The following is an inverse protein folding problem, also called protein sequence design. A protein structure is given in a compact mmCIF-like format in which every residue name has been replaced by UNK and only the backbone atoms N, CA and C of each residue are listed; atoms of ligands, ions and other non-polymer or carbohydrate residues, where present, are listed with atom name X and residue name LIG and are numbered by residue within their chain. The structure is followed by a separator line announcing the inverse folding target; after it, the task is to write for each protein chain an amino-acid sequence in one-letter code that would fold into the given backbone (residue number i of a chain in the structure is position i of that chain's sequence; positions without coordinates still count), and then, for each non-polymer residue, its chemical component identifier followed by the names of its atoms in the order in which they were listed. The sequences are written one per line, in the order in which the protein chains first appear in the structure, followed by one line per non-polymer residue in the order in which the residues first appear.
data_IF_284285438126
#
_entry.id   IF_284285438126
#
_cell.length_a   1.000
_cell.length_b   1.000
_cell.length_c   1.000
_cell.angle_alpha   90.00
_cell.angle_beta   90.00
_cell.angle_gamma   90.00
#
_symmetry.space_group_name_H-M   'P 1'
#
loop_
_entity.id
_entity.type
_entity.pdbx_description
1 polymer ?
#
# COMPACT_ATOMS: atom_id res chain seq x y z
N UNK A 1 9.86 -21.53 -27.31
CA UNK A 1 8.65 -21.91 -26.96
C UNK A 1 8.23 -20.98 -26.50
N UNK A 2 7.02 -20.86 -27.24
CA UNK A 2 6.05 -19.30 -26.97
C UNK A 2 5.27 -19.06 -25.77
N UNK A 3 5.97 -17.93 -24.51
CA UNK A 3 4.77 -18.47 -23.46
C UNK A 3 3.63 -17.77 -23.83
N UNK A 4 2.70 -18.35 -23.79
CA UNK A 4 1.44 -17.21 -23.79
C UNK A 4 0.82 -16.77 -22.33
N UNK A 5 1.05 -15.74 -21.73
CA UNK A 5 0.25 -15.07 -20.76
C UNK A 5 -1.32 -14.82 -21.04
N UNK A 6 -1.68 -15.47 -20.37
CA UNK A 6 -3.21 -15.19 -20.33
C UNK A 6 -3.20 -13.72 -18.55
N UNK A 7 -3.79 -12.91 -19.50
CA UNK A 7 -3.78 -11.96 -18.59
C UNK A 7 -6.29 -11.44 -18.07
N UNK A 8 -5.86 -12.66 -17.36
CA UNK A 8 -7.63 -12.58 -16.69
C UNK A 8 -8.17 -10.92 -16.17
N UNK A 9 -8.54 -9.84 -17.20
CA UNK A 9 -8.80 -8.77 -16.59
C UNK A 9 -10.60 -9.46 -16.09
N UNK A 10 -10.45 -9.26 -15.08
CA UNK A 10 -11.66 -8.89 -14.04
C UNK A 10 -11.85 -7.32 -13.95
N UNK A 11 -12.67 -7.08 -14.59
CA UNK A 11 -13.66 -5.92 -14.70
C UNK A 11 -14.72 -6.11 -13.66
N UNK A 12 -14.71 -5.75 -12.56
CA UNK A 12 -15.30 -5.32 -11.21
C UNK A 12 -15.29 -4.12 -11.49
N UNK A 13 -16.82 -3.59 -11.53
CA UNK A 13 -17.22 -2.39 -11.37
C UNK A 13 -17.11 -1.89 -9.43
N UNK A 14 -16.17 -1.58 -9.04
CA UNK A 14 -16.23 -1.02 -7.75
C UNK A 14 -17.65 0.57 -7.41
N UNK A 15 -18.47 0.12 -7.45
CA UNK A 15 -19.23 1.37 -6.86
C UNK A 15 -19.16 2.01 -5.71
N UNK A 16 -18.03 2.79 -5.12
CA UNK A 16 -17.84 3.67 -3.50
C UNK A 16 -18.73 3.81 -3.03
N UNK A 17 -19.73 2.94 -2.10
CA UNK A 17 -20.67 4.24 -1.35
C UNK A 17 -19.89 3.69 -0.14
N UNK A 18 -19.65 4.85 0.28
CA UNK A 18 -19.02 4.89 2.23
C UNK A 18 -19.79 4.42 3.37
N UNK A 19 -19.34 3.25 4.34
CA UNK A 19 -20.27 2.18 5.24
C UNK A 19 -19.64 3.72 6.48
N UNK A 20 -20.63 4.52 6.88
CA UNK A 20 -20.49 5.15 8.13
C UNK A 20 -20.47 3.91 9.19
N UNK A 21 -20.28 3.97 10.20
CA UNK A 21 -20.07 3.10 11.17
C UNK A 21 -21.12 3.66 12.20
N UNK A 22 -21.87 3.19 12.71
CA UNK A 22 -22.37 3.63 14.08
C UNK A 22 -21.81 2.28 14.90
N UNK A 23 -21.77 2.40 16.05
CA UNK A 23 -21.13 1.80 16.85
C UNK A 23 -22.45 1.40 18.03
N UNK A 24 -23.32 0.37 17.71
CA UNK A 24 -24.16 0.16 18.84
C UNK A 24 -23.92 -0.78 19.84
N UNK A 25 -24.01 -0.44 21.10
CA UNK A 25 -23.89 -1.16 22.51
C UNK A 25 -25.43 -1.50 22.49
N UNK A 26 -24.96 -2.77 23.04
CA UNK A 26 -26.26 -3.82 23.49
C UNK A 26 -25.60 -4.36 24.96
N UNK A 27 -26.47 -4.61 25.88
CA UNK A 27 -26.24 -4.80 27.56
C UNK A 27 -25.63 -6.35 27.58
N UNK A 28 -24.57 -6.42 28.82
CA UNK A 28 -25.21 -7.95 28.65
C UNK A 28 -26.29 -8.42 29.72
N UNK A 29 -26.41 -9.60 29.59
CA UNK A 29 -27.51 -10.57 30.23
C UNK A 29 -26.61 -11.62 30.84
N UNK A 30 -26.80 -11.36 32.39
CA UNK A 30 -26.56 -12.46 33.01
C UNK A 30 -27.50 -13.54 33.16
N UNK A 31 -26.63 -15.19 33.18
CA UNK A 31 -27.85 -16.22 33.80
C UNK A 31 -26.86 -17.05 33.99
N UNK A 32 -26.80 -17.75 35.55
CA UNK A 32 -26.29 -19.04 36.26
C UNK A 32 -27.39 -19.66 36.05
N UNK A 33 -26.44 -20.79 35.87
CA UNK A 33 -27.23 -22.05 36.39
C UNK A 33 -25.75 -23.02 36.66
N UNK A 34 -25.57 -23.66 37.83
CA UNK A 34 -24.90 -24.64 38.18
C UNK A 34 -25.15 -25.71 37.72
N UNK A 35 -24.52 -26.86 37.44
CA UNK A 35 -24.42 -28.10 37.95
C UNK A 35 -22.82 -28.84 38.27
N UNK A 36 -23.31 -29.61 39.30
CA UNK A 36 -21.62 -30.68 39.91
C UNK A 36 -21.68 -31.22 39.23
N UNK A 37 -20.59 -32.10 38.79
CA UNK A 37 -20.16 -33.52 38.82
C UNK A 37 -19.05 -33.83 39.01
N UNK A 38 -18.77 -34.64 40.40
CA UNK A 38 -17.46 -34.90 40.64
C UNK A 38 -17.08 -36.49 39.80
N UNK A 39 -15.98 -36.11 39.33
CA UNK A 39 -15.21 -37.63 38.96
C UNK A 39 -14.09 -37.77 39.74
N UNK A 40 -13.91 -38.52 40.42
CA UNK A 40 -12.63 -39.35 41.38
C UNK A 40 -11.55 -39.37 40.21
N UNK A 41 -10.28 -38.71 40.85
CA UNK A 41 -8.72 -39.37 40.32
C UNK A 41 -8.81 -40.30 41.22
N UNK A 42 -8.15 -41.60 40.34
CA UNK A 42 -7.66 -42.66 40.51
C UNK A 42 -5.78 -41.76 40.22
N UNK A 43 -4.63 -42.10 41.09
CA UNK A 43 -3.47 -41.90 41.36
C UNK A 43 -3.10 -42.82 40.44
N UNK A 44 -2.41 -42.93 39.39
CA UNK A 44 -1.22 -44.09 38.78
C UNK A 44 0.28 -43.24 39.21
N UNK A 45 1.31 -43.97 40.47
CA UNK A 45 2.55 -43.77 40.04
C UNK A 45 3.48 -44.37 38.98
N UNK A 46 3.81 -43.18 38.16
CA UNK A 46 4.55 -43.78 36.97
C UNK A 46 6.55 -43.54 37.49
N UNK A 47 6.70 -44.59 37.31
CA UNK A 47 8.38 -44.70 37.67
C UNK A 47 8.88 -43.64 36.98
N UNK A 48 10.03 -42.89 37.58
CA UNK A 48 11.19 -42.37 36.74
C UNK A 48 12.11 -42.78 35.58
N UNK A 49 11.97 -43.37 34.74
CA UNK A 49 13.21 -43.71 33.92
C UNK A 49 13.87 -42.42 33.39
N UNK A 50 14.95 -42.43 33.67
CA UNK A 50 16.27 -41.78 33.33
C UNK A 50 16.30 -41.47 31.80
N UNK A 51 15.29 -40.41 31.00
CA UNK A 51 16.10 -40.24 29.52
C UNK A 51 16.95 -39.66 29.45
N UNK A 52 17.95 -39.73 28.67
CA UNK A 52 18.91 -39.08 28.91
C UNK A 52 18.87 -38.07 27.30
N UNK A 53 18.90 -36.64 27.88
CA UNK A 53 18.84 -36.06 26.91
C UNK A 53 19.79 -35.98 25.61
N UNK A 54 19.24 -36.50 24.75
CA UNK A 54 19.07 -36.18 23.37
C UNK A 54 18.88 -34.52 22.90
N UNK A 55 19.74 -33.56 22.97
CA UNK A 55 19.64 -32.37 22.58
C UNK A 55 19.49 -32.09 21.19
N UNK A 56 18.39 -32.02 21.04
CA UNK A 56 17.75 -32.05 19.25
C UNK A 56 18.27 -30.85 18.75
N UNK A 57 19.20 -30.44 18.26
CA UNK A 57 20.17 -29.12 17.78
C UNK A 57 19.09 -29.09 16.69
N UNK A 58 17.77 -28.20 17.14
CA UNK A 58 17.22 -27.33 15.88
C UNK A 58 18.37 -26.86 14.66
N UNK A 59 18.83 -27.50 13.59
CA UNK A 59 19.08 -26.81 12.95
C UNK A 59 18.47 -25.66 12.52
N UNK A 60 18.88 -24.02 12.85
CA UNK A 60 18.05 -22.89 12.46
C UNK A 60 18.46 -22.88 10.48
N UNK A 61 17.31 -23.31 9.89
CA UNK A 61 17.10 -23.35 8.82
C UNK A 61 17.70 -21.83 8.25
N UNK A 62 18.92 -21.78 7.15
CA UNK A 62 19.43 -21.07 6.64
C UNK A 62 18.45 -20.02 5.79
N UNK A 63 18.39 -18.83 6.58
CA UNK A 63 17.29 -17.77 6.43
C UNK A 63 18.56 -16.28 5.38
N UNK A 64 17.69 -15.84 4.29
CA UNK A 64 17.84 -14.43 3.56
C UNK A 64 17.26 -13.44 4.38
N UNK A 65 17.88 -12.20 4.67
CA UNK A 65 17.49 -11.24 5.44
C UNK A 65 16.96 -10.13 3.82
N UNK A 66 15.76 -9.87 4.19
CA UNK A 66 15.38 -8.80 2.79
C UNK A 66 14.90 -7.84 2.70
N UNK A 67 15.10 -6.62 2.86
CA UNK A 67 14.84 -5.68 3.00
C UNK A 67 14.13 -4.44 1.97
N UNK A 68 13.20 -3.62 2.31
CA UNK A 68 13.06 -2.85 1.32
C UNK A 68 12.16 -1.30 2.25
N UNK A 69 12.95 -0.22 1.75
CA UNK A 69 13.02 1.17 1.99
C UNK A 69 11.81 1.88 0.98
N UNK A 70 10.65 2.61 1.84
CA UNK A 70 9.78 3.43 1.37
C UNK A 70 9.38 4.61 2.54
N UNK A 71 9.04 5.38 1.90
CA UNK A 71 8.65 7.15 2.31
C UNK A 71 8.00 6.84 3.42
N UNK A 72 7.13 5.62 4.18
CA UNK A 72 6.50 5.46 5.45
C UNK A 72 7.37 4.99 6.46
N UNK A 73 8.31 3.80 6.06
CA UNK A 73 9.11 2.88 6.45
C UNK A 73 9.87 2.05 5.71
N UNK A 74 10.90 1.30 6.80
CA UNK A 74 11.69 0.26 5.75
C UNK A 74 10.59 -1.12 6.32
N UNK A 75 10.13 -1.93 5.01
CA UNK A 75 9.92 -3.57 5.53
C UNK A 75 11.19 -4.07 5.37
N UNK A 76 11.19 -5.18 6.76
CA UNK A 76 12.24 -6.53 6.23
C UNK A 76 11.54 -7.85 6.77
N UNK A 77 12.47 -8.91 5.75
CA UNK A 77 12.11 -10.29 6.22
C UNK A 77 12.75 -10.86 6.25
N UNK A 78 13.32 -12.38 7.35
CA UNK A 78 13.66 -13.21 6.77
C UNK A 78 13.00 -14.32 6.28
N UNK A 79 13.55 -14.68 4.89
CA UNK A 79 13.12 -15.54 3.83
C UNK A 79 13.93 -16.98 3.79
N UNK A 80 13.26 -17.81 4.03
CA UNK A 80 13.87 -19.25 4.66
C UNK A 80 14.55 -19.59 3.79
N UNK A 81 15.11 -20.95 3.42
CA UNK A 81 15.68 -21.74 1.87
C UNK A 81 14.59 -22.53 1.76
N UNK A 82 14.59 -22.19 0.10
CA UNK A 82 12.97 -22.91 -0.55
C UNK A 82 12.22 -22.28 -0.80
N UNK A 83 12.51 -20.80 -0.54
CA UNK A 83 11.56 -19.75 -1.05
C UNK A 83 12.38 -18.87 -1.72
N UNK A 84 12.00 -17.98 -3.30
CA UNK A 84 11.91 -17.12 -3.47
C UNK A 84 11.40 -15.28 -3.11
N UNK A 85 12.29 -14.86 -3.86
CA UNK A 85 11.44 -13.49 -3.26
C UNK A 85 11.91 -12.15 -4.42
N UNK A 86 11.47 -11.42 -4.61
CA UNK A 86 11.32 -10.13 -5.61
C UNK A 86 11.12 -8.92 -4.92
N UNK A 87 12.02 -7.78 -4.92
CA UNK A 87 11.39 -6.51 -4.16
C UNK A 87 10.99 -5.47 -5.21
N UNK A 88 10.13 -5.05 -4.86
CA UNK A 88 9.49 -3.83 -5.39
C UNK A 88 9.70 -2.90 -5.09
N UNK A 89 10.45 -1.90 -6.09
CA UNK A 89 10.60 -0.11 -5.62
C UNK A 89 9.10 0.32 -5.96
N UNK A 90 9.17 1.12 -5.01
CA UNK A 90 8.03 2.39 -4.60
C UNK A 90 7.16 2.54 -6.05
N UNK A 91 8.01 2.55 -7.60
CA UNK A 91 7.57 2.96 -8.63
C UNK A 91 7.10 1.46 -9.32
N UNK A 92 7.03 0.28 -8.96
CA UNK A 92 6.71 -0.82 -9.63
C UNK A 92 5.83 -0.72 -10.18
N UNK A 93 5.46 -1.03 -11.37
CA UNK A 93 4.22 -1.22 -12.28
C UNK A 93 3.60 -2.37 -12.34
N UNK A 94 4.65 -3.67 -11.19
CA UNK A 94 4.14 -4.59 -10.75
C UNK A 94 2.96 -4.97 -9.33
N UNK A 95 3.03 -3.63 -8.44
CA UNK A 95 2.37 -3.95 -7.40
C UNK A 95 1.00 -2.80 -7.78
N UNK A 96 0.29 -3.26 -8.05
CA UNK A 96 -1.27 -2.82 -8.76
C UNK A 96 -1.87 -2.16 -7.47
N UNK A 97 -1.50 -2.84 -6.31
CA UNK A 97 -2.38 -1.76 -4.90
C UNK A 97 -1.15 -1.37 -4.04
N UNK A 98 0.39 -1.51 -4.16
CA UNK A 98 0.59 -0.95 -3.23
C UNK A 98 1.68 -0.18 -3.66
N UNK A 99 2.54 0.68 -2.24
CA UNK A 99 3.14 1.46 -2.95
C UNK A 99 4.77 1.01 -2.85
N UNK A 100 5.23 -0.09 -2.40
CA UNK A 100 6.53 -0.41 -2.02
C UNK A 100 6.33 -2.09 -1.92
N UNK A 101 7.32 -2.92 -1.57
CA UNK A 101 6.95 -4.33 -0.89
C UNK A 101 7.99 -5.50 -1.11
N UNK A 102 8.19 -6.31 -0.84
CA UNK A 102 8.70 -7.80 -0.93
C UNK A 102 7.53 -8.47 -1.39
N UNK A 103 7.81 -9.63 -2.65
CA UNK A 103 6.91 -10.30 -2.82
C UNK A 103 7.57 -11.93 -2.31
N UNK A 104 7.11 -12.78 -2.04
CA UNK A 104 7.92 -13.97 -1.97
C UNK A 104 6.72 -15.67 -2.11
N UNK A 105 7.34 -16.19 -2.63
CA UNK A 105 6.96 -17.89 -3.14
C UNK A 105 7.74 -18.63 -2.77
N UNK A 106 7.05 -19.90 -2.72
CA UNK A 106 8.10 -21.47 -2.58
C UNK A 106 8.69 -21.49 -3.97
N UNK A 107 10.00 -22.25 -4.12
CA UNK A 107 10.94 -21.98 -5.21
C UNK A 107 10.07 -23.29 -6.14
N UNK A 108 9.55 -24.39 -6.12
CA UNK A 108 9.12 -25.36 -6.53
C UNK A 108 7.72 -25.37 -7.14
N UNK A 109 6.67 -24.17 -6.70
CA UNK A 109 5.88 -23.72 -6.81
C UNK A 109 5.72 -22.80 -7.93
N UNK A 110 4.80 -23.03 -9.30
CA UNK A 110 4.50 -21.87 -10.35
C UNK A 110 3.71 -20.83 -10.72
N UNK A 111 2.70 -20.93 -9.52
CA UNK A 111 1.53 -20.24 -9.10
C UNK A 111 1.28 -20.49 -7.43
N UNK A 112 1.05 -19.24 -6.72
CA UNK A 112 1.08 -18.73 -5.77
C UNK A 112 1.80 -18.01 -4.80
N UNK A 113 2.04 -16.58 -4.63
CA UNK A 113 2.71 -16.05 -3.68
C UNK A 113 1.74 -14.96 -2.80
N UNK A 114 3.15 -14.37 -2.30
CA UNK A 114 2.67 -13.51 -0.94
C UNK A 114 2.64 -11.89 -1.40
N UNK A 115 2.71 -11.08 -1.61
CA UNK A 115 2.73 -9.45 -1.55
C UNK A 115 2.62 -8.64 -0.30
N UNK A 116 3.47 -8.65 0.35
CA UNK A 116 4.05 -7.61 1.27
C UNK A 116 4.11 -6.79 1.19
N UNK A 117 3.75 -5.70 1.35
CA UNK A 117 3.41 -4.43 0.86
C UNK A 117 2.82 -2.97 1.69
N UNK A 118 3.49 -1.91 1.39
CA UNK A 118 2.25 -0.73 1.88
C UNK A 118 1.53 -0.32 1.12
N UNK A 119 0.40 -0.44 1.72
CA UNK A 119 -1.00 0.39 1.29
C UNK A 119 -1.71 1.36 2.24
N UNK A 120 -1.71 2.25 2.01
CA UNK A 120 -2.28 3.66 2.29
C UNK A 120 -3.84 3.52 2.85
N UNK A 121 -4.30 3.64 3.89
CA UNK A 121 -6.41 3.14 3.75
C UNK A 121 -6.83 1.83 2.58
N UNK A 122 -6.12 0.68 3.05
CA UNK A 122 -6.59 -0.27 2.66
C UNK A 122 -7.76 -0.62 3.54
N UNK A 123 -8.66 -1.21 2.63
CA UNK A 123 -10.24 -1.60 2.46
C UNK A 123 -10.45 -2.60 2.09
N UNK A 124 -11.36 -3.65 2.69
CA UNK A 124 -12.27 -4.29 1.95
C UNK A 124 -13.41 -3.98 2.23
N UNK A 125 -14.58 -4.29 2.00
CA UNK A 125 -15.87 -4.91 1.84
C UNK A 125 -16.91 -5.65 0.88
N UNK A 126 -18.22 -6.04 1.26
CA UNK A 126 -18.85 -7.29 0.93
C UNK A 126 -19.01 -8.13 1.80
N UNK A 127 -20.30 -9.25 1.06
CA UNK A 127 -20.64 -9.97 1.80
C UNK A 127 -19.79 -11.29 1.45
N UNK A 128 -19.70 -12.28 2.34
CA UNK A 128 -18.66 -13.32 2.38
C UNK A 128 -18.16 -13.17 3.04
N UNK A 129 -17.18 -11.84 3.44
CA UNK A 129 -15.88 -11.69 3.79
C UNK A 129 -16.12 -12.45 5.16
N UNK A 130 -15.27 -13.55 5.55
CA UNK A 130 -14.62 -13.69 6.96
C UNK A 130 -13.40 -13.87 6.71
N UNK A 131 -13.06 -12.95 8.78
CA UNK A 131 -12.04 -12.48 9.63
C UNK A 131 -11.91 -13.36 10.25
N UNK A 132 -10.71 -13.38 10.66
CA UNK A 132 -9.67 -14.21 11.68
C UNK A 132 -9.08 -12.92 12.45
N UNK A 133 -8.75 -12.98 13.82
CA UNK A 133 -7.62 -12.05 14.63
C UNK A 133 -6.56 -13.17 15.02
N UNK A 134 -5.55 -12.59 14.70
CA UNK A 134 -3.83 -13.16 15.27
C UNK A 134 -3.10 -12.58 15.28
N UNK A 135 -1.61 -13.36 16.20
CA UNK A 135 -1.04 -11.99 16.44
C UNK A 135 0.23 -12.61 15.61
N UNK A 136 0.78 -11.60 14.56
CA UNK A 136 2.04 -11.60 13.48
C UNK A 136 3.33 -10.72 14.09
N UNK A 137 4.62 -11.63 14.08
CA UNK A 137 5.69 -10.33 14.77
C UNK A 137 5.31 -9.18 16.05
N UNK A 138 4.26 -10.49 16.85
CA UNK A 138 4.14 -9.41 17.81
C UNK A 138 2.68 -8.38 17.73
N UNK A 139 2.90 -8.27 16.56
CA UNK A 139 1.34 -7.48 16.34
C UNK A 139 -0.40 -7.76 15.91
N UNK A 140 -1.01 -7.06 16.80
CA UNK A 140 -2.47 -7.74 16.13
C UNK A 140 -2.31 -7.43 14.93
N UNK A 141 -2.98 -8.79 14.13
CA UNK A 141 -2.85 -8.71 12.66
C UNK A 141 -4.92 -9.20 12.43
N UNK A 142 -5.52 -9.25 11.14
CA UNK A 142 -6.17 -9.24 10.87
C UNK A 142 -6.21 -10.53 9.45
N UNK A 143 -7.10 -11.84 9.63
CA UNK A 143 -6.53 -12.29 7.91
C UNK A 143 -8.17 -12.24 7.95
N UNK A 144 -8.13 -12.22 6.37
CA UNK A 144 -9.87 -12.16 5.76
C UNK A 144 -9.62 -12.71 4.73
N UNK A 145 -10.88 -13.20 4.43
CA UNK A 145 -10.96 -14.17 2.78
C UNK A 145 -12.74 -13.97 2.49
N UNK A 146 -12.89 -14.30 1.44
CA UNK A 146 -13.87 -14.59 0.51
C UNK A 146 -14.31 -15.93 0.15
N UNK A 147 -13.22 -16.73 -0.34
CA UNK A 147 -13.72 -17.83 -0.73
C UNK A 147 -13.16 -19.11 0.16
N UNK A 148 -13.30 -18.94 1.34
CA UNK A 148 -12.23 -20.05 2.64
C UNK A 148 -11.31 -20.41 1.70
N UNK A 149 -10.20 -19.41 2.32
CA UNK A 149 -8.37 -19.39 1.50
C UNK A 149 -8.29 -20.19 0.36
N UNK A 150 -9.16 -20.42 -0.55
CA UNK A 150 -8.95 -21.27 -1.71
C UNK A 150 -7.77 -20.15 -3.30
N UNK A 151 -8.02 -19.18 -2.84
CA UNK A 151 -7.36 -17.87 -4.17
C UNK A 151 -7.00 -16.61 -3.55
N UNK A 152 -7.83 -16.14 -2.57
CA UNK A 152 -6.82 -14.56 -2.28
C UNK A 152 -7.94 -14.52 -0.82
N UNK A 153 -6.81 -14.08 0.26
CA UNK A 153 -6.37 -13.68 1.41
C UNK A 153 -5.76 -12.72 1.51
N UNK A 154 -5.94 -11.69 1.97
CA UNK A 154 -5.43 -10.38 2.65
C UNK A 154 -5.19 -10.33 4.35
N UNK A 155 -3.59 -10.07 5.18
CA UNK A 155 -3.88 -9.89 6.51
C UNK A 155 -3.04 -8.24 6.63
N UNK A 156 -3.92 -8.07 7.79
CA UNK A 156 -3.90 -6.52 7.78
C UNK A 156 -3.49 -6.23 9.31
N UNK A 157 -2.30 -5.25 9.66
CA UNK A 157 -1.37 -5.52 10.82
C UNK A 157 -2.55 -4.23 11.48
N UNK A 158 -1.58 -4.07 12.98
CA UNK A 158 -2.13 -3.53 14.14
C UNK A 158 -1.30 -2.13 14.61
N UNK A 159 -1.39 -1.42 15.01
CA UNK A 159 -0.43 -0.26 15.82
C UNK A 159 0.51 0.07 15.05
N UNK A 160 1.82 0.29 15.20
CA UNK A 160 2.87 0.86 14.61
C UNK A 160 3.39 -0.04 13.13
N UNK A 161 1.98 -1.03 12.87
CA UNK A 161 2.66 -1.61 11.72
C UNK A 161 1.09 -0.91 10.49
N UNK A 162 0.57 -0.18 11.01
CA UNK A 162 -0.96 0.25 10.21
C UNK A 162 -0.67 0.49 8.73
N UNK A 163 -0.92 0.09 7.97
CA UNK A 163 -0.56 0.52 6.74
C UNK A 163 0.26 -0.66 5.71
N UNK A 164 0.78 -2.05 6.69
CA UNK A 164 1.38 -2.93 5.96
C UNK A 164 0.53 -4.01 5.89
N UNK A 165 0.30 -4.32 4.44
CA UNK A 165 -0.57 -5.46 4.06
C UNK A 165 0.01 -6.14 3.46
N UNK A 166 -0.13 -8.06 3.96
CA UNK A 166 0.04 -9.30 3.05
C UNK A 166 -1.18 -9.29 2.37
N UNK A 167 -1.07 -9.43 0.79
CA UNK A 167 -1.83 -9.83 -0.02
C UNK A 167 -1.43 -11.33 -0.56
N UNK A 168 -2.35 -12.14 -0.90
CA UNK A 168 -1.52 -13.60 -0.98
C UNK A 168 -2.81 -14.10 -2.58
N UNK A 169 -2.18 -15.08 -3.70
CA UNK A 169 -2.44 -15.08 -4.60
C UNK A 169 -2.27 -16.31 -4.94
N UNK A 170 -3.26 -16.99 -4.65
CA UNK A 170 -2.70 -18.85 -4.52
C UNK A 170 -3.62 -19.48 -5.60
N UNK A 171 -3.37 -20.61 -5.68
CA UNK A 171 -4.37 -21.94 -6.58
C UNK A 171 -4.65 -22.41 -5.37
N UNK A 172 -6.10 -23.39 -5.46
CA UNK A 172 -6.59 -24.61 -4.89
C UNK A 172 -5.71 -24.99 -3.93
N UNK A 173 -5.55 -25.21 -2.61
CA UNK A 173 -5.33 -25.81 -1.88
C UNK A 173 -3.84 -25.73 -1.18
N UNK A 174 -3.05 -23.89 -2.00
CA UNK A 174 -2.07 -23.71 -1.76
C UNK A 174 -1.74 -23.17 -0.54
N UNK A 175 -2.93 -22.87 0.37
CA UNK A 175 -2.88 -22.43 1.83
C UNK A 175 -3.12 -23.41 2.83
N UNK A 176 -3.30 -24.78 2.32
CA UNK A 176 -3.28 -25.34 3.03
C UNK A 176 -2.08 -26.33 3.63
N UNK A 177 -1.19 -26.12 1.88
CA UNK A 177 0.20 -27.06 2.51
C UNK A 177 0.90 -25.17 2.88
N UNK A 178 0.95 -24.06 2.73
CA UNK A 178 2.17 -23.34 2.99
C UNK A 178 1.46 -22.57 3.94
N UNK A 179 0.45 -22.39 4.65
CA UNK A 179 0.38 -21.37 5.62
C UNK A 179 0.60 -21.14 6.08
N UNK A 180 1.27 -22.19 7.25
CA UNK A 180 1.96 -22.16 8.68
C UNK A 180 3.59 -21.60 7.80
N UNK A 181 4.15 -21.62 6.75
CA UNK A 181 5.61 -21.31 6.37
C UNK A 181 5.23 -19.63 6.24
N UNK A 182 3.92 -19.09 5.39
CA UNK A 182 4.12 -17.94 5.45
C UNK A 182 3.76 -17.14 6.56
N UNK A 183 3.17 -17.93 7.19
CA UNK A 183 3.08 -16.92 9.00
C UNK A 183 3.92 -17.09 9.73
N UNK A 184 5.03 -17.86 9.73
CA UNK A 184 6.44 -18.13 9.87
C UNK A 184 7.33 -17.21 9.37
N UNK A 185 7.38 -16.74 7.96
CA UNK A 185 8.35 -15.47 7.46
C UNK A 185 7.49 -14.45 7.85
N UNK A 186 6.12 -13.80 7.74
CA UNK A 186 5.63 -13.01 8.50
C UNK A 186 5.46 -12.53 9.70
N UNK A 187 5.87 -13.72 10.71
CA UNK A 187 6.59 -13.38 12.08
C UNK A 187 7.85 -13.04 12.53
N UNK A 188 8.79 -12.58 10.91
CA UNK A 188 9.76 -12.10 10.94
C UNK A 188 10.00 -10.64 10.60
N UNK A 189 8.64 -10.15 10.47
CA UNK A 189 8.55 -9.25 9.93
C UNK A 189 8.70 -7.63 11.09
N UNK A 190 9.61 -7.01 10.02
CA UNK A 190 10.05 -5.77 10.73
C UNK A 190 9.58 -4.56 10.29
N UNK A 191 8.72 -3.65 10.62
CA UNK A 191 8.36 -2.53 9.88
C UNK A 191 9.11 -1.62 10.51
N UNK A 192 10.42 -1.10 9.91
CA UNK A 192 10.70 0.17 10.90
C UNK A 192 10.67 2.00 10.31
N UNK A 193 9.38 2.65 11.09
CA UNK A 193 9.26 4.14 10.66
C UNK A 193 10.29 4.94 10.89
N UNK A 194 11.64 4.38 11.65
CA UNK A 194 12.37 5.86 11.44
C UNK A 194 13.39 5.55 10.32
N UNK A 195 13.28 4.55 9.64
CA UNK A 195 14.00 5.04 8.42
C UNK A 195 13.30 4.85 7.35
N UNK A 196 13.23 6.16 6.68
CA UNK A 196 12.59 6.63 5.06
C UNK A 196 13.02 6.87 4.05
N UNK A 197 12.62 5.86 2.82
CA UNK A 197 13.34 6.02 1.82
C UNK A 197 12.82 6.28 0.87
N UNK A 198 13.40 7.25 -0.27
CA UNK A 198 12.28 7.54 -1.65
C UNK A 198 10.90 8.36 -1.08
N UNK A 199 10.43 9.42 -2.32
CA UNK A 199 9.11 9.72 -2.10
C UNK A 199 8.04 8.82 -2.09
N UNK A 200 6.64 9.35 -1.52
CA UNK A 200 5.27 8.59 -1.62
C UNK A 200 4.78 9.00 -2.84
N UNK A 201 4.39 8.11 -3.70
CA UNK A 201 3.32 7.79 -4.57
C UNK A 201 1.79 8.11 -3.53
N UNK A 202 1.15 8.94 -3.86
CA UNK A 202 -0.16 8.57 -2.83
C UNK A 202 -0.92 8.74 -3.86
N UNK A 203 -2.09 7.69 -4.24
CA UNK A 203 -3.17 7.90 -5.24
C UNK A 203 -4.03 8.88 -4.57
N UNK A 204 -4.52 9.53 -5.85
CA UNK A 204 -5.80 10.45 -5.44
C UNK A 204 -6.78 9.95 -6.02
N UNK A 205 -7.96 9.82 -5.57
CA UNK A 205 -9.58 9.12 -5.91
C UNK A 205 -9.65 10.32 -6.96
N UNK A 206 -9.40 11.47 -6.52
CA UNK A 206 -9.94 12.77 -7.17
C UNK A 206 -9.38 13.06 -8.79
N UNK A 207 -8.16 12.49 -8.72
CA UNK A 207 -7.44 12.53 -9.65
C UNK A 207 -8.26 11.51 -11.08
N UNK A 208 -8.18 12.85 -12.01
CA UNK A 208 -8.35 11.82 -13.72
C UNK A 208 -7.33 11.52 -14.55
N UNK A 209 -6.25 11.46 -13.92
CA UNK A 209 -4.98 10.89 -14.55
C UNK A 209 -4.79 9.51 -15.08
N UNK A 210 -5.40 8.41 -14.75
CA UNK A 210 -5.77 7.24 -15.36
C UNK A 210 -6.73 7.33 -16.64
N UNK A 211 -7.19 8.48 -16.93
CA UNK A 211 -8.16 8.17 -17.82
C UNK A 211 -7.49 8.82 -19.04
N UNK A 212 -6.28 9.52 -18.79
CA UNK A 212 -5.21 10.01 -20.00
C UNK A 212 -3.90 8.66 -19.97
N UNK A 213 -3.71 7.90 -19.39
CA UNK A 213 -2.58 7.30 -19.24
C UNK A 213 -1.62 7.68 -18.64
N UNK A 214 -1.70 8.59 -17.28
CA UNK A 214 -0.98 9.33 -17.11
C UNK A 214 -0.50 9.31 -14.87
N UNK A 215 0.57 8.78 -14.86
CA UNK A 215 0.91 8.89 -13.48
C UNK A 215 1.59 10.61 -13.38
N UNK A 216 1.05 11.03 -11.95
CA UNK A 216 1.12 12.30 -11.25
C UNK A 216 2.03 12.15 -9.99
N UNK A 217 3.45 12.51 -9.99
CA UNK A 217 3.83 12.23 -8.64
C UNK A 217 4.72 13.56 -8.58
N UNK A 218 5.31 13.45 -7.21
CA UNK A 218 6.39 14.77 -7.20
C UNK A 218 7.69 13.85 -6.34
N UNK A 219 8.82 14.60 -6.52
CA UNK A 219 10.15 14.34 -6.21
C UNK A 219 10.65 15.28 -5.36
N UNK A 220 12.17 15.19 -4.56
CA UNK A 220 13.07 16.10 -4.63
C UNK A 220 12.27 17.14 -3.27
N UNK A 221 10.95 16.77 -2.85
CA UNK A 221 9.69 17.75 -2.00
C UNK A 221 10.65 18.63 -0.80
N UNK A 222 10.48 19.74 -0.37
CA UNK A 222 10.72 20.82 0.48
C UNK A 222 9.90 21.46 0.81
N UNK A 223 9.93 22.36 1.71
CA UNK A 223 8.92 23.73 2.65
C UNK A 223 8.94 24.53 0.93
N UNK A 224 9.92 25.07 0.48
CA UNK A 224 9.69 25.38 -0.92
C UNK A 224 9.62 25.45 -2.56
N UNK A 225 9.35 23.62 -2.59
CA UNK A 225 9.22 23.41 -3.99
C UNK A 225 9.46 21.77 -4.22
N UNK A 226 8.90 21.71 -5.40
CA UNK A 226 9.66 20.48 -5.60
C UNK A 226 9.79 19.93 -6.59
N UNK A 227 10.40 18.61 -7.39
CA UNK A 227 10.24 18.54 -8.92
C UNK A 227 8.65 17.48 -9.27
N UNK A 228 7.79 18.02 -10.06
CA UNK A 228 6.81 17.50 -11.17
C UNK A 228 7.48 16.29 -11.89
N UNK A 229 6.70 15.22 -11.43
CA UNK A 229 6.99 14.26 -12.40
C UNK A 229 5.53 13.63 -13.01
N UNK A 230 5.86 13.81 -14.14
CA UNK A 230 4.82 13.01 -15.22
C UNK A 230 4.75 11.78 -15.96
N UNK A 231 4.56 10.38 -15.65
CA UNK A 231 4.88 9.31 -16.63
C UNK A 231 3.58 9.04 -17.34
N UNK A 232 3.90 9.46 -18.33
CA UNK A 232 3.06 8.31 -19.42
C UNK A 232 2.80 6.68 -19.40
N UNK A 233 2.66 6.08 -18.75
CA UNK A 233 2.16 4.76 -19.24
C UNK A 233 1.05 3.74 -20.13
N UNK A 234 0.47 4.84 -20.72
CA UNK A 234 -0.71 4.26 -21.63
C UNK A 234 -0.15 5.05 -22.98
N UNK A 235 -0.20 5.12 -23.87
CA UNK A 235 -0.31 5.99 -24.92
C UNK A 235 -1.20 5.74 -25.86
N UNK A 236 -2.39 5.13 -25.41
CA UNK A 236 -3.53 5.11 -26.36
C UNK A 236 -4.38 5.85 -25.48
N UNK A 237 -4.47 5.83 -24.22
CA UNK A 237 -5.58 6.77 -23.29
C UNK A 237 -5.66 7.97 -23.96
N UNK A 238 -4.68 8.95 -23.93
CA UNK A 238 -5.00 10.30 -24.75
C UNK A 238 -5.56 10.33 -26.08
N UNK A 239 -5.98 11.35 -26.44
CA UNK A 239 -6.41 11.17 -27.89
C UNK A 239 -5.45 12.38 -29.23
N UNK A 240 -4.80 13.12 -28.56
CA UNK A 240 -3.74 14.37 -28.75
C UNK A 240 -2.80 14.12 -28.29
N UNK A 241 -2.05 15.37 -28.02
CA UNK A 241 -0.65 15.45 -27.30
C UNK A 241 -1.27 15.95 -25.59
N UNK A 242 -0.46 15.27 -24.47
CA UNK A 242 -0.79 15.86 -23.16
C UNK A 242 -0.26 17.05 -22.95
N UNK A 243 -0.67 17.97 -22.81
CA UNK A 243 0.07 19.31 -22.07
C UNK A 243 -0.82 20.36 -20.97
N UNK A 244 0.26 20.99 -20.35
CA UNK A 244 0.22 21.51 -19.16
C UNK A 244 0.71 23.17 -19.17
N UNK A 245 0.04 23.60 -18.06
CA UNK A 245 0.41 25.11 -17.92
C UNK A 245 1.38 25.73 -17.02
N UNK A 246 2.09 26.61 -16.83
CA UNK A 246 2.59 26.62 -15.17
C UNK A 246 1.83 27.08 -14.05
N UNK A 247 0.33 27.22 -14.31
CA UNK A 247 -0.52 27.09 -12.85
C UNK A 247 -0.85 26.09 -12.50
N UNK A 248 -0.98 26.37 -10.84
CA UNK A 248 -1.08 24.88 -9.95
C UNK A 248 -1.53 25.41 -8.75
N UNK A 249 -2.39 24.51 -7.92
CA UNK A 249 -2.91 25.01 -6.66
C UNK A 249 -2.41 24.14 -6.08
N UNK A 250 -1.84 24.61 -4.49
CA UNK A 250 -1.91 23.88 -2.93
C UNK A 250 -2.70 23.35 -2.45
N UNK A 251 -3.39 22.10 -2.11
CA UNK A 251 -4.29 22.33 -0.99
C UNK A 251 -3.89 21.36 0.01
N UNK A 252 -4.13 21.69 1.57
CA UNK A 252 -3.34 20.87 2.92
C UNK A 252 -4.65 20.53 3.28
N UNK A 253 -4.45 18.81 3.72
CA UNK A 253 -5.60 17.96 4.36
C UNK A 253 -6.11 18.76 5.85
N UNK A 254 -6.63 19.08 6.10
CA UNK A 254 -7.25 19.69 7.52
C UNK A 254 -8.68 19.16 7.58
N UNK A 255 -8.93 18.99 9.01
CA UNK A 255 -10.62 18.57 9.46
C UNK A 255 -10.82 17.81 8.58
N UNK A 256 -10.46 16.50 7.83
CA UNK A 256 -10.82 15.36 7.08
C UNK A 256 -11.60 16.18 5.27
N UNK A 257 -11.09 17.36 5.37
CA UNK A 257 -10.71 17.86 4.14
C UNK A 257 -10.11 18.39 2.89
N UNK A 258 -9.81 18.72 2.11
CA UNK A 258 -9.09 19.47 1.56
C UNK A 258 -8.91 20.84 1.26
N UNK A 259 -8.30 22.01 1.78
CA UNK A 259 -8.60 23.12 1.29
C UNK A 259 -7.40 23.86 1.29
N UNK A 260 -8.11 24.74 0.55
CA UNK A 260 -6.45 25.68 -0.48
C UNK A 260 -5.96 26.26 -0.07
N UNK A 261 -4.19 26.13 0.02
CA UNK A 261 -3.56 26.98 0.86
C UNK A 261 -3.01 28.23 0.54
N UNK A 262 -3.33 29.39 1.62
CA UNK A 262 -3.63 30.86 1.19
C UNK A 262 -2.47 31.02 0.56
N UNK A 263 -2.79 31.94 -0.34
CA UNK A 263 -1.95 32.72 -1.26
C UNK A 263 -0.87 33.80 -0.33
N UNK A 264 -0.10 33.97 -0.31
CA UNK A 264 0.91 35.08 0.15
C UNK A 264 1.84 36.17 -0.46
N UNK A 265 1.53 36.40 -1.91
CA UNK A 265 1.67 37.43 -2.72
C UNK A 265 0.58 37.77 -2.86
N UNK A 266 0.74 39.14 -3.32
CA UNK A 266 -0.19 40.16 -3.65
C UNK A 266 -1.18 39.88 -4.86
N UNK A 267 -2.17 40.53 -4.94
CA UNK A 267 -3.22 39.65 -5.91
C UNK A 267 -2.80 40.09 -7.08
N UNK A 268 -1.67 40.94 -7.04
CA UNK A 268 -1.09 40.59 -8.62
C UNK A 268 -0.17 40.06 -9.51
N UNK A 269 -0.26 38.76 -9.07
CA UNK A 269 0.15 37.48 -9.84
C UNK A 269 -0.42 37.03 -11.24
N UNK A 270 0.82 36.48 -11.82
CA UNK A 270 0.15 35.61 -12.83
C UNK A 270 0.78 34.58 -13.04
N UNK A 271 0.85 33.89 -13.94
CA UNK A 271 1.60 32.47 -14.47
C UNK A 271 1.79 32.83 -15.93
N UNK A 272 3.12 32.45 -16.24
CA UNK A 272 3.49 32.18 -18.00
C UNK A 272 2.45 31.60 -18.40
N UNK A 273 1.91 32.20 -19.81
CA UNK A 273 1.25 31.15 -20.31
C UNK A 273 1.76 30.70 -21.22
N UNK A 274 2.13 29.48 -21.13
CA UNK A 274 3.30 28.46 -21.54
C UNK A 274 2.55 27.14 -22.03
N UNK A 275 2.51 26.52 -22.54
CA UNK A 275 1.92 25.18 -22.53
C UNK A 275 3.69 24.37 -22.97
N UNK A 276 3.48 23.31 -22.08
CA UNK A 276 4.88 22.33 -21.55
C UNK A 276 4.05 20.71 -22.43
N UNK A 277 4.65 20.05 -23.06
CA UNK A 277 4.30 18.73 -23.70
C UNK A 277 4.80 17.87 -22.48
N UNK A 278 3.95 16.88 -22.35
CA UNK A 278 4.24 15.40 -21.50
C UNK A 278 4.89 14.58 -22.91
N UNK A 279 6.29 13.99 -22.19
CA UNK A 279 6.20 13.17 -23.09
C UNK A 279 6.00 11.77 -23.09
N UNK A 280 5.71 11.15 -24.98
CA UNK A 280 4.61 10.16 -24.77
C UNK A 280 5.47 8.70 -24.80
N UNK A 281 5.04 7.53 -23.52
CA UNK A 281 5.66 6.55 -23.08
C UNK A 281 6.84 6.57 -22.23
N UNK A 282 6.79 8.11 -22.07
CA UNK A 282 8.21 8.49 -20.85
C UNK A 282 7.52 9.41 -19.91
N UNK A 283 8.83 9.83 -18.94
CA UNK A 283 8.89 10.56 -17.89
C UNK A 283 9.36 11.99 -18.21
N UNK A 284 8.44 12.84 -17.95
CA UNK A 284 8.83 13.92 -18.14
C UNK A 284 8.76 14.75 -16.51
N UNK A 285 10.44 15.50 -16.48
CA UNK A 285 10.10 16.11 -15.04
C UNK A 285 10.17 17.37 -14.84
N UNK A 286 9.71 18.64 -14.33
CA UNK A 286 9.84 20.15 -13.96
C UNK A 286 9.91 20.26 -12.84
N UNK A 287 11.23 21.11 -12.39
CA UNK A 287 11.23 21.81 -10.75
C UNK A 287 10.43 22.86 -11.18
N UNK A 288 9.32 22.86 -9.52
CA UNK A 288 8.62 23.73 -9.50
C UNK A 288 8.82 24.67 -8.27
N UNK A 289 9.17 25.54 -8.00
CA UNK A 289 9.30 26.26 -7.22
C UNK A 289 7.57 26.94 -6.45
N UNK A 290 6.89 26.87 -4.98
CA UNK A 290 6.04 27.22 -4.66
C UNK A 290 6.03 28.19 -3.61
N UNK A 291 7.42 28.74 -3.36
CA UNK A 291 7.47 29.48 -2.40
C UNK A 291 7.30 31.09 -2.29
N UNK A 292 6.93 31.34 -3.88
CA UNK A 292 7.05 32.57 -4.34
C UNK A 292 5.27 32.53 -4.01
N UNK A 293 4.57 31.69 -4.14
CA UNK A 293 3.41 32.19 -4.37
C UNK A 293 2.56 31.50 -2.52
N UNK A 294 2.92 30.38 -2.03
CA UNK A 294 2.37 29.80 -0.93
C UNK A 294 3.24 30.32 0.26
N UNK A 295 4.45 30.87 0.16
CA UNK A 295 5.68 30.97 0.99
C UNK A 295 6.01 29.48 1.67
N UNK A 296 7.00 29.32 2.65
CA UNK A 296 7.33 27.95 3.40
C UNK A 296 6.16 26.90 3.99
N UNK A 297 5.85 26.15 3.23
CA UNK A 297 5.20 25.42 3.96
C UNK A 297 5.28 24.69 4.97
N UNK A 298 4.30 24.39 6.31
CA UNK A 298 4.51 23.71 7.52
C UNK A 298 4.32 22.30 6.76
N UNK A 299 5.04 21.33 8.71
CA UNK A 299 5.02 20.55 8.32
C UNK A 299 3.67 19.51 8.03
N UNK A 300 2.97 19.19 7.09
CA UNK A 300 1.93 18.42 6.88
C UNK A 300 1.40 17.48 5.77
N UNK A 301 0.59 16.97 5.60
CA UNK A 301 -0.03 16.45 4.45
C UNK A 301 -0.60 17.65 3.11
N UNK A 302 -0.19 17.57 2.01
CA UNK A 302 -0.03 18.34 1.15
C UNK A 302 -0.93 17.58 -0.39
N UNK A 303 -1.72 18.34 -1.33
CA UNK A 303 -1.75 17.64 -2.79
C UNK A 303 -1.44 19.17 -3.24
N UNK A 304 -0.69 18.51 -4.72
CA UNK A 304 -0.80 19.77 -5.66
C UNK A 304 -2.16 19.35 -6.86
N UNK A 305 -2.46 20.40 -7.11
CA UNK A 305 -3.73 20.15 -8.63
C UNK A 305 -3.15 20.91 -9.68
N UNK A 306 -3.01 20.37 -10.70
CA UNK A 306 -2.39 20.33 -12.28
C UNK A 306 -3.42 20.34 -13.04
N UNK A 307 -3.99 21.02 -13.78
CA UNK A 307 -4.64 20.95 -15.09
C UNK A 307 -3.85 20.32 -16.44
N UNK A 308 -4.37 19.12 -17.17
CA UNK A 308 -3.38 18.84 -18.20
C UNK A 308 -4.65 18.51 -18.96
N UNK A 309 -4.09 19.38 -20.54
CA UNK A 309 -4.70 19.48 -21.45
C UNK A 309 -4.76 18.04 -22.08
N UNK A 310 -5.37 17.56 -23.18
CA UNK A 310 -5.62 16.24 -24.45
C UNK A 310 -5.32 16.72 -25.24
N UNK A 311 -4.53 17.64 -25.71
CA UNK A 311 -4.47 18.82 -27.12
C UNK A 311 -4.37 17.93 -27.81
N UNK A 312 -5.53 18.07 -29.34
CA UNK A 312 -5.70 17.88 -30.76
C UNK A 312 -5.25 18.92 -31.28
N UNK A 313 -5.74 20.15 -31.10
CA UNK A 313 -5.85 21.75 -32.23
C UNK A 313 -6.27 22.81 -31.47
N UNK A 314 -5.80 24.05 -31.65
CA UNK A 314 -7.00 25.25 -31.36
C UNK A 314 -7.97 24.97 -31.35
N UNK A 315 -8.64 25.36 -30.02
CA UNK A 315 -10.04 25.13 -29.98
C UNK A 315 -11.22 23.43 -30.05
N UNK A 316 -9.95 22.30 -30.01
CA UNK A 316 -10.84 21.02 -29.67
C UNK A 316 -9.17 20.48 -28.68
N UNK A 317 -9.33 20.41 -27.54
CA UNK A 317 -8.73 19.89 -26.84
C UNK A 317 -9.81 19.36 -25.26
N UNK A 318 -9.64 18.45 -25.03
CA UNK A 318 -9.99 17.94 -23.10
C UNK A 318 -9.57 18.43 -22.00
N UNK A 319 -9.93 18.98 -20.98
CA UNK A 319 -9.12 18.94 -19.80
C UNK A 319 -9.59 17.56 -18.79
N UNK A 320 -8.74 18.20 -18.43
CA UNK A 320 -8.34 16.24 -16.95
C UNK A 320 -7.76 17.30 -15.40
N UNK A 321 -8.15 16.92 -14.95
CA UNK A 321 -7.70 17.56 -13.32
C UNK A 321 -6.98 16.34 -12.47
N UNK A 322 -5.76 16.46 -12.51
CA UNK A 322 -4.81 15.09 -11.75
C UNK A 322 -4.18 16.25 -10.94
N UNK A 323 -3.71 15.56 -9.59
CA UNK A 323 -3.38 15.74 -7.83
C UNK A 323 -2.24 14.44 -8.09
N UNK A 324 -1.21 15.28 -7.08
CA UNK A 324 -0.35 14.25 -6.63
C UNK A 324 0.00 14.81 -5.02
N UNK A 325 -0.59 14.08 -4.00
CA UNK A 325 -0.50 14.03 -2.81
C UNK A 325 0.99 13.94 -2.46
N UNK A 326 2.12 14.93 -1.51
CA UNK A 326 2.89 15.21 -0.63
C UNK A 326 2.75 15.44 0.57
N UNK A 327 3.92 14.91 1.36
CA UNK A 327 3.89 15.26 2.70
C UNK A 327 5.61 16.18 3.33
N UNK A 328 5.43 17.13 3.62
CA UNK A 328 6.05 18.31 3.85
C UNK A 328 6.31 17.63 5.65
N UNK A 329 7.68 17.14 5.62
CA UNK A 329 8.45 16.60 7.01
C UNK A 329 9.08 18.41 8.08
N UNK A 330 9.13 17.65 8.84
CA UNK A 330 10.14 18.64 10.07
C UNK A 330 11.46 18.72 9.37
N UNK A 331 12.80 19.61 9.00
CA UNK A 331 13.73 19.50 9.20
C UNK A 331 14.31 18.59 9.75
N UNK A 332 14.99 17.49 9.71
CA UNK A 332 15.68 16.71 10.57
C UNK A 332 17.04 17.30 10.93
N UNK A 333 17.26 18.25 12.74
CA UNK A 333 18.17 18.87 13.38
C UNK A 333 19.20 18.09 13.24
#
# INVERSE_FOLDING_TARGET
MKKIYIVLLLTSNLLLNGCANTISTNPIVKSTEQDENTISISTYSIEEESLSSAETALTSAETTEVEQGGPYGRISLSIPTGWHYEIYPMDSEKLSYGLYGIQFFPEDVADGYVNLVYIDDFGVCGTGLAEETLTIAGKPANIGTYDNHKYWDFITFGDDYSGIVALTYKVENWWEIYSEQVLEILNTLIFDTSVKEGEAYIYSADSEADKIGLYFTLKKISPSGATLVFHQYDENAPTGTLEYGDSFVIEVWKNNIWEEVPIVTDDNYAFHDIAYTIANKDTTERELDWAWLYGMLQPGNYRIKKEILDFRKTGDYDKYMVYAQFIVTTPTT
#
